data_IF_563645130744
#
_entry.id   IF_563645130744
#
_cell.length_a   1.000
_cell.length_b   1.000
_cell.length_c   1.000
_cell.angle_alpha   90.00
_cell.angle_beta   90.00
_cell.angle_gamma   90.00
#
_symmetry.space_group_name_H-M   'P 1'
#
loop_
_entity.id
_entity.type
_entity.pdbx_description
1 polymer ?
#
# COMPACT_ATOMS: atom_id res chain seq x y z
N UNK A 1 -19.70 5.80 -13.76
CA UNK A 1 -18.81 5.75 -14.90
C UNK A 1 -17.90 3.72 -14.26
N UNK A 2 -18.09 3.15 -15.78
CA UNK A 2 -16.91 2.26 -15.77
C UNK A 2 -15.64 2.24 -15.09
N UNK A 3 -14.99 2.01 -14.80
CA UNK A 3 -13.45 1.73 -14.12
C UNK A 3 -12.96 1.32 -15.33
N UNK A 4 -12.44 1.45 -16.04
CA UNK A 4 -11.19 0.41 -17.31
C UNK A 4 -10.05 0.85 -16.96
N UNK A 5 -8.79 0.47 -16.26
CA UNK A 5 -7.48 1.18 -15.89
C UNK A 5 -6.76 0.33 -16.27
N UNK A 6 -5.47 0.98 -15.94
CA UNK A 6 -4.31 0.17 -16.28
C UNK A 6 -2.96 0.93 -14.99
N UNK A 7 -2.56 -0.36 -14.27
CA UNK A 7 -1.48 -0.11 -13.52
C UNK A 7 -0.19 -0.18 -14.00
N UNK A 8 0.45 1.04 -13.97
CA UNK A 8 1.93 0.99 -13.49
C UNK A 8 2.60 1.14 -12.06
N UNK A 9 3.36 -0.05 -11.92
CA UNK A 9 4.14 -0.30 -11.03
C UNK A 9 5.66 0.74 -10.82
N UNK A 10 5.35 1.79 -9.32
CA UNK A 10 6.36 2.66 -9.42
C UNK A 10 7.31 2.01 -7.81
N UNK A 11 6.71 1.10 -7.30
CA UNK A 11 6.67 0.51 -6.06
C UNK A 11 8.54 -0.05 -6.38
N UNK A 12 8.62 -0.77 -7.56
CA UNK A 12 9.64 -1.82 -7.73
C UNK A 12 10.92 -1.30 -8.09
N UNK A 13 10.35 0.42 -8.97
CA UNK A 13 11.61 1.04 -9.51
C UNK A 13 11.48 2.19 -9.29
N UNK A 14 11.96 3.49 -9.33
CA UNK A 14 11.69 4.50 -9.49
C UNK A 14 11.61 5.05 -10.96
N UNK A 15 10.49 5.66 -11.60
CA UNK A 15 10.93 5.89 -13.09
C UNK A 15 10.85 7.02 -13.38
N UNK A 16 11.53 7.74 -14.54
CA UNK A 16 11.10 9.15 -14.70
C UNK A 16 10.17 9.80 -15.17
N UNK A 17 9.44 11.06 -14.50
CA UNK A 17 8.28 11.51 -14.50
C UNK A 17 8.10 11.47 -16.32
N UNK A 18 8.56 12.12 -17.06
CA UNK A 18 8.58 11.75 -19.09
C UNK A 18 7.71 10.28 -19.26
N UNK A 19 8.65 9.52 -18.59
CA UNK A 19 8.32 8.20 -18.57
C UNK A 19 7.17 8.11 -18.56
N UNK A 20 6.39 8.58 -16.86
CA UNK A 20 5.04 8.04 -16.68
C UNK A 20 4.12 9.02 -17.21
N UNK A 21 4.84 10.12 -18.25
CA UNK A 21 4.21 10.85 -18.71
C UNK A 21 3.84 10.72 -20.00
N UNK A 22 4.69 9.55 -20.72
CA UNK A 22 4.17 8.92 -21.86
C UNK A 22 3.55 7.71 -22.07
N UNK A 23 3.28 7.11 -20.76
CA UNK A 23 2.78 5.90 -20.61
C UNK A 23 1.51 6.07 -20.22
N UNK A 24 1.17 7.35 -19.23
CA UNK A 24 -0.60 8.05 -19.73
C UNK A 24 -1.02 8.54 -20.68
N UNK A 25 -0.69 9.27 -21.45
CA UNK A 25 -0.48 9.43 -23.02
C UNK A 25 -0.75 8.41 -23.69
N UNK A 26 -0.65 6.67 -23.93
CA UNK A 26 -0.68 5.81 -24.50
C UNK A 26 -1.92 4.94 -23.84
N UNK A 27 -1.53 5.42 -22.57
CA UNK A 27 -3.20 4.93 -21.57
C UNK A 27 -4.62 5.78 -22.40
N UNK A 28 -4.36 6.49 -22.54
CA UNK A 28 -5.37 7.59 -22.65
C UNK A 28 -5.69 7.42 -24.50
N UNK A 29 -4.92 7.34 -25.48
CA UNK A 29 -5.06 6.54 -26.44
C UNK A 29 -5.65 5.03 -27.16
N UNK A 30 -5.76 4.80 -25.83
CA UNK A 30 -6.02 3.00 -25.70
C UNK A 30 -7.46 3.13 -25.14
N UNK A 31 -7.71 3.77 -24.94
CA UNK A 31 -9.23 4.02 -24.30
C UNK A 31 -9.18 3.80 -22.38
N UNK A 32 -8.14 3.74 -21.65
CA UNK A 32 -8.27 3.55 -20.30
C UNK A 32 -8.73 5.02 -19.68
N UNK A 33 -9.16 4.99 -18.80
CA UNK A 33 -9.87 5.77 -18.00
C UNK A 33 -9.34 6.64 -16.78
N UNK A 34 -8.63 5.21 -16.39
CA UNK A 34 -8.06 4.88 -14.82
C UNK A 34 -6.53 4.74 -14.80
N UNK A 35 -5.96 5.21 -14.28
CA UNK A 35 -4.32 5.27 -14.32
C UNK A 35 -4.05 4.56 -12.32
N UNK A 36 -3.72 3.71 -12.25
CA UNK A 36 -3.52 2.82 -11.12
C UNK A 36 -1.95 3.00 -11.08
N UNK A 37 -1.40 3.91 -9.62
CA UNK A 37 0.03 3.99 -9.17
C UNK A 37 -0.18 3.36 -8.65
N UNK A 38 0.54 2.36 -8.56
CA UNK A 38 1.52 1.26 -7.85
C UNK A 38 2.63 1.61 -6.99
N UNK A 39 2.22 2.33 -5.66
CA UNK A 39 3.06 2.92 -5.16
C UNK A 39 3.97 2.34 -3.60
N UNK A 40 3.39 1.04 -2.99
CA UNK A 40 3.84 0.69 -2.51
C UNK A 40 3.81 1.18 -1.06
N UNK A 41 5.20 1.66 -0.46
CA UNK A 41 5.44 3.03 0.51
C UNK A 41 7.01 2.95 -0.20
N UNK A 42 7.04 3.92 -1.53
CA UNK A 42 7.82 4.67 -2.35
C UNK A 42 8.24 6.06 -1.88
N UNK A 43 7.06 6.55 -1.38
CA UNK A 43 7.12 8.24 -1.06
C UNK A 43 7.55 9.08 -0.04
N UNK A 44 8.69 9.72 -0.34
CA UNK A 44 8.66 10.86 0.66
C UNK A 44 7.78 11.58 1.20
N UNK A 45 8.05 11.45 2.52
CA UNK A 45 6.85 12.92 3.10
C UNK A 45 7.73 12.74 5.08
N UNK A 46 6.17 12.87 5.36
CA UNK A 46 6.81 13.40 6.77
C UNK A 46 7.35 12.59 7.23
N UNK A 47 6.89 11.63 7.34
CA UNK A 47 6.73 10.29 8.25
C UNK A 47 8.35 9.52 7.69
N UNK A 48 8.29 9.60 6.91
CA UNK A 48 9.54 8.88 5.53
C UNK A 48 10.81 9.99 5.12
N UNK A 49 10.98 10.52 6.06
CA UNK A 49 12.31 11.69 5.92
C UNK A 49 13.50 11.13 5.63
N UNK A 50 13.61 9.39 6.30
CA UNK A 50 14.74 8.88 5.80
C UNK A 50 15.08 8.26 4.56
N UNK A 51 14.04 8.32 3.81
CA UNK A 51 13.69 7.40 2.45
C UNK A 51 14.96 8.16 1.67
N UNK A 52 15.59 7.32 0.81
CA UNK A 52 16.97 7.60 -0.33
C UNK A 52 15.94 8.52 -1.50
N UNK A 53 16.66 9.37 -2.09
CA UNK A 53 15.85 10.41 -2.80
C UNK A 53 15.99 9.74 -4.13
N UNK A 54 17.06 9.06 -4.91
CA UNK A 54 17.12 8.33 -6.08
C UNK A 54 16.02 7.22 -6.08
N UNK A 55 15.55 6.46 -4.90
CA UNK A 55 14.81 5.77 -5.21
C UNK A 55 13.33 5.62 -4.78
N UNK A 56 13.06 7.28 -4.01
CA UNK A 56 11.69 7.22 -4.11
C UNK A 56 11.15 8.45 -4.38
N UNK A 57 9.88 8.82 -4.54
CA UNK A 57 9.49 9.93 -5.00
C UNK A 57 8.75 11.51 -4.02
N UNK A 58 9.14 12.55 -4.22
CA UNK A 58 8.79 13.69 -3.48
C UNK A 58 7.55 13.45 -3.86
N UNK A 59 6.74 14.41 -2.34
CA UNK A 59 5.38 14.65 -2.53
C UNK A 59 5.42 15.58 -4.10
N UNK A 60 5.93 16.12 -3.93
CA UNK A 60 6.04 17.44 -5.61
C UNK A 60 5.61 16.60 -6.72
N UNK A 61 6.96 15.67 -6.62
CA UNK A 61 6.88 14.70 -8.28
C UNK A 61 5.59 14.22 -8.53
N UNK A 62 4.88 13.74 -7.04
CA UNK A 62 3.70 12.78 -6.70
C UNK A 62 2.43 13.60 -7.36
N UNK A 63 2.71 14.91 -6.70
CA UNK A 63 1.40 15.84 -7.21
C UNK A 63 1.82 16.31 -8.57
N UNK A 64 3.15 16.78 -9.48
CA UNK A 64 2.62 16.60 -10.86
C UNK A 64 2.69 15.26 -11.59
N UNK A 65 2.70 13.78 -11.30
CA UNK A 65 2.09 12.97 -11.57
C UNK A 65 0.67 12.79 -11.40
N UNK A 66 0.26 13.44 -10.35
CA UNK A 66 -1.06 13.27 -10.22
C UNK A 66 -2.19 14.45 -11.38
N UNK A 67 -1.61 15.53 -10.93
CA UNK A 67 -2.38 16.59 -11.61
C UNK A 67 -2.16 16.41 -13.27
N UNK A 68 -0.73 15.43 -13.44
CA UNK A 68 -0.60 15.58 -15.33
C UNK A 68 -2.13 14.35 -15.37
N UNK A 69 -1.94 13.42 -14.63
CA UNK A 69 -3.35 12.43 -15.01
C UNK A 69 -4.49 12.98 -15.07
N UNK A 70 -5.49 13.69 -13.71
CA UNK A 70 -6.38 14.18 -13.84
C UNK A 70 -6.61 15.20 -14.73
N UNK A 71 -5.42 15.93 -15.06
CA UNK A 71 -5.95 17.15 -16.30
C UNK A 71 -5.88 16.72 -17.74
N UNK A 72 -6.03 15.33 -17.80
CA UNK A 72 -6.66 14.78 -18.68
C UNK A 72 -7.77 14.35 -18.78
N UNK A 73 -8.26 14.54 -17.40
CA UNK A 73 -9.79 13.96 -17.31
C UNK A 73 -9.67 12.61 -16.70
N UNK A 74 -8.44 11.88 -16.62
CA UNK A 74 -8.32 10.07 -16.40
C UNK A 74 -9.32 10.67 -14.99
N UNK A 75 -9.11 9.27 -14.41
CA UNK A 75 -8.90 8.37 -12.63
C UNK A 75 -7.81 7.98 -12.07
N UNK A 76 -6.72 9.33 -11.42
CA UNK A 76 -5.31 9.06 -11.14
C UNK A 76 -6.06 8.40 -9.46
N UNK A 77 -5.38 6.68 -9.26
CA UNK A 77 -5.65 5.63 -8.48
C UNK A 77 -4.38 5.76 -7.50
N UNK A 78 -4.32 6.22 -6.19
CA UNK A 78 -2.78 6.00 -5.66
C UNK A 78 -3.32 4.25 -5.03
N UNK A 79 -2.13 3.34 -4.98
CA UNK A 79 -2.20 2.05 -4.83
C UNK A 79 -0.83 1.90 -3.75
N UNK A 80 -1.69 1.62 -2.41
CA UNK A 80 -0.31 1.13 -1.42
C UNK A 80 -0.10 -0.14 -0.88
N UNK A 81 0.69 -0.83 -0.38
CA UNK A 81 0.66 -1.92 0.14
C UNK A 81 1.21 -1.15 2.02
N UNK A 82 0.30 -1.91 3.09
CA UNK A 82 0.45 -1.54 4.23
C UNK A 82 0.65 -2.87 5.22
N UNK A 83 0.61 -3.81 4.39
CA UNK A 83 0.21 -4.92 5.67
C UNK A 83 1.79 -6.14 5.10
N UNK A 84 2.04 -6.41 3.86
CA UNK A 84 2.86 -7.17 3.20
C UNK A 84 3.60 -6.30 1.94
N UNK A 85 4.44 -6.48 1.00
CA UNK A 85 5.26 -5.95 -0.08
C UNK A 85 6.06 -4.69 0.54
N UNK A 86 6.40 -4.28 1.98
CA UNK A 86 6.62 -3.34 2.51
C UNK A 86 8.09 -3.33 2.46
N UNK A 87 9.43 -4.32 1.68
CA UNK A 87 10.60 -4.65 2.12
C UNK A 87 11.20 -3.30 1.90
N UNK A 88 10.41 -2.40 0.94
CA UNK A 88 11.42 -0.86 0.87
C UNK A 88 11.35 -0.09 2.41
N UNK A 89 10.31 0.11 2.76
CA UNK A 89 9.95 0.35 3.93
C UNK A 89 11.00 -0.37 5.31
N UNK A 90 10.77 -1.18 5.32
CA UNK A 90 11.53 -2.09 6.45
C UNK A 90 13.23 -2.35 6.21
N UNK A 91 13.92 -2.15 5.59
CA UNK A 91 15.20 -2.17 5.07
C UNK A 91 15.59 -0.94 5.85
N UNK A 92 14.91 0.09 6.14
CA UNK A 92 15.54 1.46 6.95
C UNK A 92 15.30 0.86 8.62
N UNK A 93 16.26 1.11 9.33
CA UNK A 93 16.06 0.89 10.65
C UNK A 93 15.34 2.03 11.80
N UNK A 94 14.78 3.06 10.79
CA UNK A 94 13.73 3.72 11.50
C UNK A 94 12.60 3.10 11.48
N UNK A 95 12.52 1.92 10.50
CA UNK A 95 11.13 1.31 10.58
C UNK A 95 11.32 -0.13 10.69
N UNK A 96 12.24 -0.42 11.38
CA UNK A 96 12.53 -1.73 11.42
C UNK A 96 11.52 -2.42 12.96
N UNK A 97 11.08 -1.97 13.62
CA UNK A 97 9.98 -1.94 14.61
C UNK A 97 8.45 -2.68 14.20
N UNK A 98 7.94 -2.17 12.81
CA UNK A 98 6.92 -2.24 12.18
C UNK A 98 6.88 -3.81 12.09
N UNK A 99 8.21 -4.24 11.67
CA UNK A 99 8.06 -5.47 10.76
C UNK A 99 7.57 -6.40 11.80
N UNK A 100 6.71 -7.55 11.58
CA UNK A 100 6.41 -8.77 12.33
C UNK A 100 7.78 -10.04 12.50
N UNK A 101 9.13 -9.71 11.57
CA UNK A 101 10.07 -10.34 12.11
C UNK A 101 10.81 -9.42 12.30
N UNK A 102 10.94 -8.59 13.09
CA UNK A 102 12.09 -7.38 13.14
C UNK A 102 13.33 -7.71 13.97
N UNK A 103 13.48 -9.07 14.57
CA UNK A 103 14.54 -10.06 14.95
C UNK A 103 15.40 -10.52 13.88
N UNK A 104 14.50 -10.88 12.38
CA UNK A 104 14.93 -11.74 11.76
C UNK A 104 15.29 -10.34 9.99
N UNK A 105 15.74 -9.61 10.44
CA UNK A 105 15.79 -8.30 9.44
C UNK A 105 16.68 -8.88 8.79
N UNK A 106 16.25 -8.52 7.50
CA UNK A 106 17.24 -8.98 6.33
C UNK A 106 17.39 -7.73 5.31
N UNK A 107 19.30 -7.42 5.96
CA UNK A 107 19.63 -6.33 5.22
C UNK A 107 19.83 -6.23 3.65
N UNK A 108 19.98 -5.66 3.39
CA UNK A 108 20.46 -5.03 1.69
C UNK A 108 19.65 -4.58 0.59
N UNK A 109 19.57 -4.46 -0.39
CA UNK A 109 18.97 -3.84 -1.21
C UNK A 109 18.59 -5.26 -2.04
N UNK A 110 17.71 -5.86 -2.86
CA UNK A 110 17.09 -6.00 -4.33
C UNK A 110 16.24 -7.41 -3.46
N UNK A 111 16.54 -8.16 -4.80
CA UNK A 111 14.86 -9.05 -4.09
C UNK A 111 15.93 -10.63 -3.99
N UNK A 112 15.40 -11.35 -2.68
CA UNK A 112 15.18 -12.64 -2.47
C UNK A 112 14.09 -13.18 -1.49
N UNK A 113 14.15 -14.90 -2.08
CA UNK A 113 13.00 -15.75 -1.39
C UNK A 113 12.80 -15.46 0.04
N UNK A 114 13.72 -15.13 0.84
CA UNK A 114 13.75 -14.66 2.67
C UNK A 114 13.14 -13.36 2.61
N UNK A 115 13.48 -12.42 1.99
CA UNK A 115 12.90 -11.14 1.79
C UNK A 115 11.64 -10.93 1.59
N UNK A 116 11.53 -11.25 0.41
CA UNK A 116 10.37 -11.38 -0.18
C UNK A 116 9.05 -12.27 0.92
N UNK A 117 9.14 -13.00 1.99
CA UNK A 117 8.73 -14.10 2.75
C UNK A 117 8.39 -13.06 3.95
N UNK A 118 9.66 -12.92 4.09
CA UNK A 118 10.18 -12.38 6.02
C UNK A 118 10.49 -10.94 6.33
N UNK A 119 10.95 -10.49 5.13
CA UNK A 119 11.62 -8.70 4.97
C UNK A 119 10.08 -8.26 4.71
N UNK A 120 9.28 -8.60 4.03
CA UNK A 120 7.93 -8.02 3.53
C UNK A 120 6.69 -7.17 3.96
N UNK A 121 6.64 -8.42 5.33
CA UNK A 121 5.47 -8.45 6.61
C UNK A 121 5.34 -7.01 7.32
N UNK A 122 4.58 -6.29 7.66
CA UNK A 122 4.54 -5.60 9.09
C UNK A 122 3.48 -6.13 10.23
N UNK A 123 3.74 -5.55 10.90
CA UNK A 123 2.83 -6.15 12.21
C UNK A 123 2.09 -5.05 12.88
N UNK A 124 0.85 -5.46 11.96
CA UNK A 124 -0.68 -4.87 12.15
C UNK A 124 -1.60 -4.62 13.88
N UNK A 125 -0.65 -6.03 14.81
CA UNK A 125 -1.06 -5.86 16.01
C UNK A 125 0.35 -5.00 16.49
N UNK A 126 0.95 -4.22 16.54
CA UNK A 126 1.46 -2.79 16.84
C UNK A 126 0.85 -1.83 16.16
N UNK A 127 0.93 -0.81 17.64
CA UNK A 127 -0.10 0.20 17.42
C UNK A 127 0.77 1.51 16.91
N UNK A 128 1.96 1.33 16.65
CA UNK A 128 2.70 1.93 15.89
C UNK A 128 2.86 1.83 14.54
N UNK A 129 2.30 0.73 13.45
CA UNK A 129 2.28 0.19 12.58
C UNK A 129 0.86 0.86 11.83
N UNK A 130 0.14 1.02 12.28
CA UNK A 130 -1.10 1.95 11.95
C UNK A 130 -0.92 3.42 12.18
N UNK A 131 -0.79 3.83 13.09
CA UNK A 131 -0.27 5.66 13.05
C UNK A 131 0.64 5.52 11.91
N UNK A 132 1.55 4.81 11.91
CA UNK A 132 2.53 4.99 10.97
C UNK A 132 1.90 5.06 9.32
N UNK A 133 1.24 3.90 8.64
CA UNK A 133 0.31 3.97 7.78
C UNK A 133 -0.74 4.87 7.54
N UNK A 134 -1.53 5.05 8.99
CA UNK A 134 -2.40 6.10 8.50
C UNK A 134 -2.05 7.52 8.30
N UNK A 135 -1.05 8.17 8.93
CA UNK A 135 -0.18 9.29 8.37
C UNK A 135 0.45 9.56 7.04
N UNK A 136 1.16 8.54 6.64
CA UNK A 136 1.70 8.33 5.05
C UNK A 136 0.66 7.89 4.43
N UNK A 137 -0.42 7.45 4.40
CA UNK A 137 -1.36 7.26 3.40
C UNK A 137 -1.90 8.55 3.13
N UNK A 138 -2.27 8.77 4.33
CA UNK A 138 -3.38 10.48 4.53
C UNK A 138 -2.30 11.59 3.65
N UNK A 139 -1.11 11.46 4.22
CA UNK A 139 -0.44 12.41 3.53
C UNK A 139 0.08 12.61 1.98
N UNK A 140 0.30 11.28 1.54
CA UNK A 140 0.13 11.29 -0.16
C UNK A 140 -1.27 11.14 -0.27
N UNK A 141 -2.14 10.79 -0.26
CA UNK A 141 -3.70 10.65 -0.64
C UNK A 141 -4.01 12.38 -0.92
N UNK A 142 -3.78 13.27 0.15
CA UNK A 142 -3.64 14.68 0.04
C UNK A 142 -3.72 15.76 -1.14
N UNK A 143 -2.81 14.43 -2.18
CA UNK A 143 -2.37 14.87 -3.65
C UNK A 143 -3.40 15.02 -4.74
N UNK A 144 -3.81 13.60 -4.42
CA UNK A 144 -5.24 13.11 -5.45
C UNK A 144 -6.38 13.47 -4.84
N UNK A 145 -7.13 13.47 -5.88
CA UNK A 145 -8.49 14.50 -5.95
C UNK A 145 -9.41 13.60 -6.45
N UNK A 146 -8.94 12.52 -6.43
CA UNK A 146 -9.83 11.29 -6.58
C UNK A 146 -10.70 10.54 -5.67
N UNK A 147 -11.99 10.20 -5.94
CA UNK A 147 -12.25 9.53 -4.39
C UNK A 147 -12.06 8.37 -4.93
N UNK A 148 -10.75 7.39 -5.19
CA UNK A 148 -10.88 6.31 -4.78
C UNK A 148 -8.76 6.24 -4.18
N UNK A 149 -8.91 4.95 -3.57
CA UNK A 149 -7.47 4.62 -2.92
C UNK A 149 -7.98 3.47 -3.16
N UNK A 150 -6.56 2.48 -3.23
CA UNK A 150 -6.19 1.08 -3.24
C UNK A 150 -5.29 0.90 -2.34
N UNK A 151 -5.64 0.06 -1.32
CA UNK A 151 -5.08 -0.26 -0.18
C UNK A 151 -3.80 -1.50 0.14
N UNK A 152 -4.17 -1.87 -1.58
CA UNK A 152 -3.45 -3.61 -1.51
C UNK A 152 -3.62 -4.92 -0.86
N UNK A 153 -3.40 -5.10 0.10
CA UNK A 153 -3.68 -6.53 1.22
C UNK A 153 -3.82 -7.84 0.26
N UNK A 154 -2.59 -7.69 -0.76
CA UNK A 154 -2.46 -8.92 -1.64
C UNK A 154 -1.31 -9.75 -0.84
N UNK A 155 -1.49 -11.18 -1.14
CA UNK A 155 0.06 -11.92 -0.74
C UNK A 155 0.21 -12.15 0.77
N UNK A 156 -0.22 -11.90 1.70
CA UNK A 156 -0.41 -11.68 3.43
C UNK A 156 0.13 -13.76 4.02
N UNK A 157 1.13 -14.08 3.59
CA UNK A 157 1.09 -15.41 3.68
C UNK A 157 1.92 -15.33 5.23
N UNK A 158 2.83 -14.89 5.15
CA UNK A 158 3.81 -15.29 6.57
C UNK A 158 3.45 -14.43 7.53
N UNK A 159 2.36 -14.28 8.00
CA UNK A 159 1.76 -13.19 8.96
C UNK A 159 1.37 -14.11 10.62
N UNK A 160 0.93 -12.91 11.76
CA UNK A 160 1.39 -13.44 13.05
C UNK A 160 1.86 -14.60 14.04
N UNK A 161 2.99 -14.39 13.41
CA UNK A 161 4.31 -14.60 14.04
C UNK A 161 4.88 -14.19 15.09
N UNK A 162 4.88 -12.83 15.47
CA UNK A 162 5.64 -12.32 16.38
C UNK A 162 4.92 -12.14 18.13
N UNK A 163 5.14 -11.95 18.63
CA UNK A 163 5.12 -12.09 20.15
C UNK A 163 4.02 -11.34 20.01
N UNK A 164 3.48 -10.64 19.43
CA UNK A 164 2.05 -9.52 19.96
C UNK A 164 0.72 -10.17 18.97
N UNK A 165 1.73 -10.79 18.11
CA UNK A 165 0.32 -11.83 17.64
C UNK A 165 -0.20 -12.86 17.83
N UNK A 166 1.04 -13.43 18.36
CA UNK A 166 0.71 -14.76 18.79
C UNK A 166 -0.11 -14.84 20.37
N UNK A 167 0.37 -13.15 21.20
CA UNK A 167 -0.52 -12.97 22.35
C UNK A 167 -1.93 -13.27 22.02
N UNK A 168 -2.32 -12.51 20.91
CA UNK A 168 -4.06 -12.45 20.21
C UNK A 168 -4.55 -14.10 19.96
N UNK A 169 -3.79 -15.06 19.24
CA UNK A 169 -4.05 -16.20 18.92
C UNK A 169 -4.57 -16.57 20.55
N UNK A 170 -3.64 -16.40 21.21
CA UNK A 170 -3.77 -17.02 22.42
C UNK A 170 -4.76 -16.83 23.13
N UNK A 171 -5.57 -15.54 23.18
CA UNK A 171 -6.77 -14.80 23.48
C UNK A 171 -7.60 -15.35 22.83
N UNK A 172 -7.60 -16.44 21.93
CA UNK A 172 -9.01 -16.86 21.06
C UNK A 172 -9.04 -16.47 19.76
N UNK A 173 -8.77 -15.48 19.26
CA UNK A 173 -8.31 -14.74 17.76
C UNK A 173 -7.65 -15.64 16.86
N UNK A 174 -8.17 -15.54 15.48
CA UNK A 174 -7.86 -16.29 14.23
C UNK A 174 -6.75 -15.85 13.48
N UNK A 175 -5.83 -16.16 12.81
CA UNK A 175 -5.20 -14.93 11.82
C UNK A 175 -6.04 -14.22 10.62
N UNK A 176 -7.63 -14.98 10.11
CA UNK A 176 -8.47 -14.37 9.80
C UNK A 176 -9.26 -13.15 10.69
N UNK A 177 -9.16 -13.35 11.82
CA UNK A 177 -9.63 -12.10 13.09
C UNK A 177 -8.31 -11.07 12.60
N UNK A 178 -7.02 -11.51 12.73
CA UNK A 178 -5.98 -10.27 12.60
C UNK A 178 -6.10 -9.59 11.15
N UNK A 179 -6.26 -10.45 10.08
CA UNK A 179 -6.46 -10.12 9.26
C UNK A 179 -7.71 -8.97 8.46
N UNK A 180 -8.92 -9.63 8.87
CA UNK A 180 -9.71 -8.69 8.81
C UNK A 180 -10.23 -7.66 10.33
N UNK A 181 -9.29 -7.45 11.12
CA UNK A 181 -9.01 -6.08 11.43
C UNK A 181 -8.27 -5.17 10.69
N UNK A 182 -7.19 -6.01 9.94
CA UNK A 182 -6.75 -4.23 8.92
C UNK A 182 -7.22 -4.24 8.48
N UNK A 183 -8.23 -5.22 7.55
CA UNK A 183 -8.98 -4.60 6.28
C UNK A 183 -9.71 -3.45 7.18
N UNK A 184 -10.51 -4.01 8.03
CA UNK A 184 -11.64 -2.89 8.60
C UNK A 184 -11.11 -1.18 9.04
N UNK A 185 -9.55 -1.83 9.46
CA UNK A 185 -8.49 -0.20 10.06
C UNK A 185 -8.65 0.75 8.30
N UNK A 186 -8.04 0.20 7.40
CA UNK A 186 -7.99 0.72 6.28
C UNK A 186 -9.19 1.04 5.27
N UNK A 187 -10.11 0.41 5.66
CA UNK A 187 -11.56 0.84 5.22
C UNK A 187 -12.04 1.97 5.66
N UNK A 188 -12.17 2.68 7.42
CA UNK A 188 -12.09 3.42 8.43
C UNK A 188 -11.03 4.49 7.66
N UNK A 189 -10.33 3.77 7.46
CA UNK A 189 -8.91 5.39 6.97
C UNK A 189 -9.48 5.68 5.61
N UNK A 190 -9.64 5.18 4.70
CA UNK A 190 -10.48 5.60 3.09
C UNK A 190 -11.67 6.42 3.78
N UNK A 191 -12.30 5.91 4.33
CA UNK A 191 -14.20 7.03 4.58
C UNK A 191 -13.42 8.06 5.07
N UNK A 192 -12.46 7.82 6.17
CA UNK A 192 -11.80 9.62 7.32
C UNK A 192 -11.07 10.40 6.07
N UNK A 193 -10.47 9.81 4.96
CA UNK A 193 -10.48 10.92 3.58
C UNK A 193 -11.28 10.92 2.56
N UNK A 194 -12.54 10.41 2.98
CA UNK A 194 -13.55 10.63 2.06
C UNK A 194 -13.45 9.84 0.98
N UNK A 195 -12.96 8.81 0.66
CA UNK A 195 -12.51 8.12 0.03
C UNK A 195 -13.40 6.84 -0.35
N UNK A 196 -12.87 6.09 -1.31
CA UNK A 196 -13.67 4.51 -1.31
C UNK A 196 -12.49 3.66 -1.99
N UNK A 197 -12.57 2.64 -0.64
CA UNK A 197 -11.38 1.82 -0.73
C UNK A 197 -11.60 0.57 -2.03
N UNK A 198 -10.16 0.51 -2.46
CA UNK A 198 -10.35 -0.76 -3.87
C UNK A 198 -8.51 -1.94 -2.49
N UNK A 199 -9.26 -3.20 -2.72
CA UNK A 199 -8.29 -4.08 -2.27
C UNK A 199 -8.42 -5.48 -3.68
N UNK A 200 -6.86 -5.92 -3.71
CA UNK A 200 -6.83 -7.27 -3.92
C UNK A 200 -7.89 -8.11 -3.35
N UNK A 201 -7.87 -9.24 -3.91
CA UNK A 201 -9.10 -10.45 -3.41
C UNK A 201 -8.77 -11.21 -3.33
N UNK A 202 -7.42 -11.74 -3.23
CA UNK A 202 -6.54 -13.03 -3.47
C UNK A 202 -6.72 -13.75 -1.67
N UNK A 203 -6.89 -13.25 -0.88
CA UNK A 203 -6.67 -13.52 0.33
C UNK A 203 -8.85 -14.19 0.72
N UNK A 204 -9.01 -13.80 -0.51
CA UNK A 204 -10.91 -14.05 0.38
C UNK A 204 -10.66 -16.00 0.30
N UNK A 205 -9.88 -16.49 -0.74
CA UNK A 205 -9.55 -18.07 -1.53
C UNK A 205 -9.09 -18.51 0.17
N UNK A 206 -8.73 -17.96 1.05
CA UNK A 206 -7.96 -18.35 2.18
C UNK A 206 -9.26 -18.20 3.34
N UNK A 207 -9.60 -17.01 3.58
CA UNK A 207 -10.15 -16.38 4.37
C UNK A 207 -11.99 -16.32 3.98
N UNK A 208 -12.94 -16.39 4.25
CA UNK A 208 -13.96 -16.13 3.92
C UNK A 208 -14.75 -15.19 4.81
N UNK A 209 -14.40 -13.75 4.13
CA UNK A 209 -14.71 -12.62 4.70
C UNK A 209 -15.51 -11.94 3.92
N UNK A 210 -15.60 -12.72 2.72
CA UNK A 210 -16.36 -11.26 1.61
C UNK A 210 -17.83 -11.17 2.09
N UNK A 211 -18.49 -11.99 2.58
CA UNK A 211 -19.82 -11.66 3.37
C UNK A 211 -19.98 -10.47 4.29
N UNK A 212 -18.74 -10.15 4.90
CA UNK A 212 -18.53 -9.22 6.64
C UNK A 212 -18.29 -8.05 5.70
N UNK A 213 -17.45 -8.15 4.82
CA UNK A 213 -17.19 -6.72 4.06
C UNK A 213 -18.07 -5.58 3.36
N UNK A 214 -17.69 -4.52 4.38
CA UNK A 214 -18.56 -3.66 3.57
C UNK A 214 -18.88 -3.22 1.94
N UNK A 215 -20.18 -3.12 1.46
CA UNK A 215 -20.53 -3.51 0.49
C UNK A 215 -20.23 -1.83 -0.53
N UNK A 216 -19.04 -1.35 -0.09
CA UNK A 216 -18.80 -0.27 -0.57
C UNK A 216 -17.18 -0.17 -1.23
N UNK A 217 -16.99 -1.14 -0.65
CA UNK A 217 -15.19 -2.16 -0.84
C UNK A 217 -15.35 -2.37 -2.58
N UNK A 218 -14.39 -2.28 -3.54
CA UNK A 218 -14.25 -2.88 -5.07
C UNK A 218 -13.26 -3.41 -4.65
#
# INVERSE_FOLDING_TARGET
>A
MKIVAVQIDLGRQKEKIEFIKSFVDNAEKWGYNTIILYLECSIRTKVTPFFDEDDTYSMTEIKEIADYIEGKGLLAIPAFENFYHIEKLLQYKEAASLSEFKDERIEGRGWSPERFKRGSVGCTSNPDFNKFFDAYITEVCSVFHGKYVHMGLDEVFEFAECPRCKARLKAGETKKDIFFSQVMHDYELAKSMGKTMLMWDDFFEYYDILAELPRDII
#
